data_IF_516588750380
#
_entry.id   IF_516588750380
#
_cell.length_a   1.000
_cell.length_b   1.000
_cell.length_c   1.000
_cell.angle_alpha   90.00
_cell.angle_beta   90.00
_cell.angle_gamma   90.00
#
_symmetry.space_group_name_H-M   'P 1'
#
loop_
_entity.id
_entity.type
_entity.pdbx_description
1 polymer ?
#
# COMPACT_ATOMS: atom_id res chain seq x y z
N UNK A 1 9.98 -25.16 -10.27
CA UNK A 1 9.45 -25.03 -8.90
C UNK A 1 7.84 -24.77 -9.06
N UNK A 2 6.86 -25.11 -8.85
CA UNK A 2 5.41 -25.07 -8.92
C UNK A 2 4.99 -23.57 -8.49
N UNK A 3 4.18 -23.28 -9.09
CA UNK A 3 3.72 -22.09 -9.33
C UNK A 3 3.15 -21.35 -7.74
N UNK A 4 2.30 -22.41 -7.02
CA UNK A 4 1.98 -22.00 -5.27
C UNK A 4 3.21 -21.86 -4.32
N UNK A 5 4.83 -22.76 -4.92
CA UNK A 5 5.78 -22.28 -3.99
C UNK A 5 6.28 -20.87 -4.37
N UNK A 6 6.09 -20.44 -5.80
CA UNK A 6 6.70 -18.94 -6.17
C UNK A 6 6.10 -18.33 -5.22
N UNK A 7 4.45 -18.39 -5.92
CA UNK A 7 3.23 -17.23 -4.99
C UNK A 7 3.60 -16.91 -3.09
N UNK A 8 4.50 -18.38 -2.88
CA UNK A 8 4.33 -18.08 -1.02
C UNK A 8 5.73 -17.41 -0.88
N UNK A 9 6.68 -17.53 -2.00
CA UNK A 9 8.02 -16.77 -1.82
C UNK A 9 7.98 -15.29 -2.01
N UNK A 10 7.14 -14.94 -3.45
CA UNK A 10 6.68 -13.68 -4.04
C UNK A 10 5.80 -13.06 -2.60
N UNK A 11 4.48 -13.68 -1.57
CA UNK A 11 4.25 -13.42 -0.88
C UNK A 11 4.62 -13.04 0.19
N UNK A 12 5.87 -13.62 0.80
CA UNK A 12 6.47 -13.41 1.76
C UNK A 12 7.64 -12.04 1.72
N UNK A 13 8.03 -12.10 0.37
CA UNK A 13 9.28 -10.75 -0.03
C UNK A 13 8.15 -9.61 0.03
N UNK A 14 6.51 -9.68 -0.25
CA UNK A 14 5.71 -8.55 -0.28
C UNK A 14 5.53 -8.31 1.23
N UNK A 15 5.22 -8.96 2.34
CA UNK A 15 5.04 -8.61 3.42
C UNK A 15 6.05 -8.02 4.05
N UNK A 16 7.54 -8.79 3.77
CA UNK A 16 8.57 -8.29 4.49
C UNK A 16 8.84 -6.90 4.03
N UNK A 17 8.73 -6.56 2.57
CA UNK A 17 9.15 -5.43 2.18
C UNK A 17 7.79 -3.88 2.53
N UNK A 18 6.56 -4.40 2.65
CA UNK A 18 5.57 -3.55 3.39
C UNK A 18 5.37 -3.87 4.51
N UNK A 19 5.99 -4.55 5.22
CA UNK A 19 6.44 -4.17 7.03
C UNK A 19 7.27 -2.80 7.10
N UNK A 20 8.63 -3.27 5.95
CA UNK A 20 9.60 -3.08 6.20
C UNK A 20 9.46 -0.94 6.28
N UNK A 21 8.61 -0.40 5.36
CA UNK A 21 8.33 0.43 4.54
C UNK A 21 6.94 0.84 5.96
N UNK A 22 6.44 0.27 6.44
CA UNK A 22 5.66 0.47 7.51
C UNK A 22 6.33 1.05 8.94
N UNK A 23 7.32 0.64 8.74
CA UNK A 23 8.59 0.64 10.09
C UNK A 23 9.36 1.76 9.86
N UNK A 24 10.00 2.13 8.38
CA UNK A 24 10.36 3.29 8.12
C UNK A 24 9.49 4.49 8.13
N UNK A 25 8.30 4.74 7.78
CA UNK A 25 7.21 6.26 7.97
C UNK A 25 7.21 5.70 9.83
N UNK A 26 6.98 5.19 10.31
CA UNK A 26 7.00 5.21 12.10
C UNK A 26 8.29 5.68 12.45
N UNK A 27 9.63 4.90 11.81
CA UNK A 27 10.57 6.26 12.65
C UNK A 27 10.77 7.07 11.71
N UNK A 28 10.39 7.74 11.01
CA UNK A 28 10.25 9.18 10.01
C UNK A 28 9.09 10.26 10.50
N UNK A 29 8.08 9.41 11.57
CA UNK A 29 6.60 10.05 11.99
C UNK A 29 7.51 10.76 13.19
N UNK A 30 8.62 10.66 14.15
CA UNK A 30 9.52 11.63 15.04
C UNK A 30 9.64 12.85 14.20
N UNK A 31 9.67 13.18 13.20
CA UNK A 31 9.39 14.58 12.51
C UNK A 31 8.89 15.43 12.58
N UNK A 32 7.45 14.78 12.71
CA UNK A 32 6.35 15.42 12.58
C UNK A 32 6.14 15.88 14.27
N UNK A 33 6.99 15.24 15.24
CA UNK A 33 7.04 15.28 16.74
C UNK A 33 6.42 17.05 17.32
N UNK A 34 7.62 18.40 16.46
CA UNK A 34 7.31 19.60 16.94
C UNK A 34 5.64 19.94 16.36
N UNK A 35 4.95 19.85 15.67
CA UNK A 35 3.27 19.76 15.41
C UNK A 35 2.23 19.35 16.44
N UNK A 36 2.09 20.37 17.23
CA UNK A 36 1.02 20.07 18.24
C UNK A 36 -0.16 19.18 17.71
N UNK A 37 -0.45 18.17 19.26
CA UNK A 37 -2.03 17.56 19.12
C UNK A 37 -2.88 17.64 17.75
N UNK A 38 -3.19 18.82 18.55
CA UNK A 38 -4.11 19.00 17.34
C UNK A 38 -4.29 19.67 15.89
N UNK A 39 -3.07 20.01 15.85
CA UNK A 39 -2.44 20.26 14.38
C UNK A 39 -2.12 19.01 13.77
N UNK A 40 -1.99 18.15 14.16
CA UNK A 40 -1.75 16.80 13.36
C UNK A 40 -2.83 15.95 13.28
N UNK A 41 -3.88 16.11 13.97
CA UNK A 41 -5.10 15.47 13.97
C UNK A 41 -5.78 16.11 12.55
N UNK A 42 -5.94 17.46 12.66
CA UNK A 42 -6.41 18.63 11.22
C UNK A 42 -5.43 18.01 10.22
N UNK A 43 -4.40 17.59 10.30
CA UNK A 43 -3.45 17.42 9.10
C UNK A 43 -3.74 15.61 8.89
N UNK A 44 -4.09 14.96 9.24
CA UNK A 44 -4.77 13.53 9.29
C UNK A 44 -6.25 13.83 8.81
N UNK A 45 -6.99 14.42 9.13
CA UNK A 45 -8.52 14.99 8.41
C UNK A 45 -8.18 15.57 6.99
N UNK A 46 -7.34 16.29 7.15
CA UNK A 46 -6.79 16.91 5.59
C UNK A 46 -6.59 15.94 4.88
N UNK A 47 -5.68 15.14 4.49
CA UNK A 47 -4.88 14.33 4.06
C UNK A 47 -6.13 13.26 4.20
N UNK A 48 -6.80 12.74 4.89
CA UNK A 48 -8.25 11.75 4.48
C UNK A 48 -9.26 12.43 3.84
N UNK A 49 -9.46 13.75 3.65
CA UNK A 49 -10.58 14.20 2.82
C UNK A 49 -9.80 14.39 1.27
N UNK A 50 -8.51 14.93 1.37
CA UNK A 50 -8.02 14.91 -0.12
C UNK A 50 -7.93 14.08 -0.79
N UNK A 51 -7.54 12.70 0.29
CA UNK A 51 -7.47 10.64 -0.63
C UNK A 51 -8.78 11.17 -1.41
N UNK A 52 -9.68 11.66 -0.81
CA UNK A 52 -11.25 11.14 -1.39
C UNK A 52 -11.23 11.96 -2.20
N UNK A 53 -11.16 13.24 -2.46
CA UNK A 53 -11.30 13.87 -3.37
C UNK A 53 -10.67 13.57 -4.42
N UNK A 54 -8.92 13.01 -4.41
CA UNK A 54 -8.41 13.16 -5.27
C UNK A 54 -8.70 11.53 -6.24
N UNK A 55 -9.42 10.32 -5.38
CA UNK A 55 -9.78 9.59 -6.26
C UNK A 55 -11.01 9.51 -6.54
N UNK A 56 -12.34 10.65 -6.37
CA UNK A 56 -13.02 10.53 -7.31
C UNK A 56 -13.19 11.58 -8.52
N UNK A 57 -11.55 11.77 -8.81
CA UNK A 57 -11.35 13.25 -9.80
C UNK A 57 -11.59 14.85 -9.46
N UNK A 58 -12.03 15.11 -8.63
CA UNK A 58 -12.28 16.49 -7.82
C UNK A 58 -11.04 17.13 -7.54
N UNK A 59 -10.09 16.41 -6.69
CA UNK A 59 -8.86 17.19 -6.95
C UNK A 59 -7.75 16.40 -7.39
N UNK A 60 -6.75 17.26 -8.21
CA UNK A 60 -5.61 16.80 -9.17
C UNK A 60 -4.31 17.20 -8.34
N UNK A 61 -4.06 15.94 -8.38
CA UNK A 61 -3.24 15.92 -7.11
C UNK A 61 -1.73 14.92 -7.83
N UNK A 62 -0.75 15.13 -7.96
CA UNK A 62 0.50 13.79 -8.68
C UNK A 62 0.31 13.28 -7.22
N UNK A 63 0.74 11.98 -7.41
CA UNK A 63 0.94 11.25 -6.34
C UNK A 63 2.35 10.84 -6.36
N UNK A 64 3.76 10.70 -6.04
CA UNK A 64 4.63 10.78 -6.00
C UNK A 64 5.30 9.22 -6.20
N UNK A 65 5.16 9.33 -7.57
CA UNK A 65 5.60 7.90 -8.06
C UNK A 65 6.97 7.91 -8.21
N UNK A 66 7.74 6.94 -8.46
CA UNK A 66 9.01 6.33 -9.20
C UNK A 66 8.30 5.54 -9.89
N UNK A 67 8.83 6.09 -11.69
CA UNK A 67 8.47 5.09 -12.68
C UNK A 67 9.02 3.89 -13.09
N UNK A 68 10.34 4.00 -12.54
CA UNK A 68 11.30 2.71 -12.46
C UNK A 68 10.40 1.48 -12.32
N UNK A 69 10.33 0.34 -13.19
CA UNK A 69 9.70 -1.04 -12.97
C UNK A 69 11.10 -2.07 -12.61
N UNK A 70 10.39 -2.27 -12.01
CA UNK A 70 11.14 -3.48 -11.17
C UNK A 70 11.72 -4.79 -12.24
N UNK A 71 12.67 -4.72 -12.76
CA UNK A 71 13.25 -5.75 -13.37
C UNK A 71 12.96 -7.40 -13.29
N UNK A 72 12.28 -7.84 -14.45
CA UNK A 72 11.51 -9.32 -14.74
C UNK A 72 12.62 -10.17 -14.48
N UNK A 73 13.92 -10.00 -15.28
CA UNK A 73 14.76 -10.82 -15.45
C UNK A 73 15.08 -11.32 -13.90
N UNK A 74 15.05 -10.67 -13.09
CA UNK A 74 15.53 -10.98 -11.88
C UNK A 74 14.59 -12.85 -11.42
N UNK A 75 13.39 -12.89 -11.63
CA UNK A 75 12.67 -14.19 -11.79
C UNK A 75 13.49 -14.66 -12.39
N UNK A 76 14.15 -14.83 -13.74
CA UNK A 76 14.96 -15.61 -14.39
C UNK A 76 15.83 -16.04 -13.87
N UNK A 77 16.11 -14.81 -13.41
CA UNK A 77 17.98 -15.30 -12.87
C UNK A 77 18.14 -16.26 -11.59
N UNK A 78 17.42 -15.74 -11.01
CA UNK A 78 17.16 -16.91 -9.24
C UNK A 78 15.95 -17.57 -9.30
N UNK A 79 15.75 -18.80 -9.47
CA UNK A 79 14.26 -19.43 -9.30
C UNK A 79 13.51 -19.09 -8.54
N UNK A 80 14.62 -19.25 -6.84
CA UNK A 80 14.23 -19.34 -5.59
C UNK A 80 14.42 -18.03 -4.74
N UNK A 81 15.40 -16.99 -5.08
CA UNK A 81 15.76 -16.02 -4.74
C UNK A 81 14.58 -14.84 -4.87
N UNK A 82 14.54 -15.11 -6.60
CA UNK A 82 13.84 -13.96 -7.38
C UNK A 82 12.53 -13.38 -6.74
N UNK A 83 11.81 -14.58 -6.99
CA UNK A 83 10.05 -14.15 -6.66
C UNK A 83 10.09 -13.31 -5.41
N UNK A 84 11.23 -13.95 -3.77
CA UNK A 84 11.66 -13.18 -2.86
C UNK A 84 11.74 -11.95 -2.48
N UNK A 85 12.65 -11.79 -3.32
CA UNK A 85 13.35 -10.47 -4.08
C UNK A 85 12.26 -9.49 -5.08
N UNK A 86 11.80 -9.70 -5.76
CA UNK A 86 10.76 -9.51 -7.04
C UNK A 86 9.44 -8.72 -5.66
N UNK A 87 9.07 -9.74 -4.74
CA UNK A 87 7.86 -9.51 -3.86
C UNK A 87 8.26 -8.51 -2.72
N UNK A 88 9.58 -8.88 -2.35
CA UNK A 88 10.04 -7.13 -1.48
C UNK A 88 10.03 -6.03 -1.77
N UNK A 89 10.54 -5.72 -3.04
CA UNK A 89 10.71 -4.46 -3.96
C UNK A 89 9.53 -3.94 -4.38
N UNK A 90 8.21 -4.98 -4.67
CA UNK A 90 7.16 -4.44 -4.94
C UNK A 90 6.26 -4.27 -3.75
N UNK A 91 6.40 -4.98 -2.62
CA UNK A 91 5.94 -4.84 -1.16
C UNK A 91 6.55 -3.27 -0.59
N UNK A 92 7.59 -2.81 -0.79
CA UNK A 92 7.99 -1.35 -0.29
C UNK A 92 7.34 -0.35 -0.84
N UNK A 93 6.85 -0.49 -2.26
CA UNK A 93 5.69 0.82 -3.07
C UNK A 93 6.61 1.88 -3.46
N UNK A 94 8.15 1.65 -3.76
CA UNK A 94 8.96 2.36 -4.05
C UNK A 94 9.60 2.18 -5.33
N UNK A 95 9.19 1.53 -6.29
CA UNK A 95 9.94 1.29 -7.16
C UNK A 95 8.88 0.54 -8.12
N UNK A 96 7.29 1.00 -7.99
CA UNK A 96 5.96 0.56 -8.60
C UNK A 96 5.32 1.77 -8.53
N UNK A 97 4.64 1.65 -9.67
CA UNK A 97 2.89 2.67 -10.15
C UNK A 97 2.44 2.21 -9.00
N UNK A 98 1.83 2.77 -7.94
CA UNK A 98 0.52 3.02 -7.06
C UNK A 98 -0.85 4.10 -8.09
N UNK A 99 -1.71 3.19 -8.40
CA UNK A 99 -2.43 4.44 -8.38
C UNK A 99 -3.86 4.97 -7.68
N UNK A 100 -3.45 3.94 -6.56
CA UNK A 100 -4.63 4.59 -5.35
C UNK A 100 -4.12 5.73 -4.82
N UNK A 101 -5.00 6.51 -4.26
CA UNK A 101 -4.37 7.16 -3.16
C UNK A 101 -4.08 6.68 -1.69
N UNK A 102 -4.85 5.57 -1.80
CA UNK A 102 -4.97 5.00 -0.04
C UNK A 102 -3.67 4.24 0.30
N UNK A 103 -2.73 3.91 -0.31
CA UNK A 103 -1.18 3.74 0.41
C UNK A 103 -0.85 5.15 0.87
N UNK A 104 -0.53 6.13 -0.11
CA UNK A 104 -0.32 7.21 0.54
C UNK A 104 -0.56 7.76 1.55
N UNK A 105 -2.26 7.68 1.62
CA UNK A 105 -3.38 8.49 3.02
C UNK A 105 -2.98 8.12 4.18
N UNK A 106 -2.55 6.75 3.97
CA UNK A 106 -2.06 5.34 4.76
C UNK A 106 -0.67 5.76 5.66
N UNK A 107 -0.16 6.12 4.65
CA UNK A 107 1.93 6.52 5.01
C UNK A 107 1.82 8.13 5.81
N UNK A 108 1.12 9.07 5.34
CA UNK A 108 0.96 10.23 5.90
C UNK A 108 -0.06 10.15 7.18
N UNK A 109 -0.81 9.75 7.21
CA UNK A 109 -1.44 9.30 8.39
C UNK A 109 -0.92 8.69 9.55
N UNK A 110 0.06 7.73 8.95
CA UNK A 110 0.71 7.11 9.63
C UNK A 110 2.27 7.87 10.15
N UNK A 111 2.44 8.48 9.56
CA UNK A 111 3.83 9.94 10.11
C UNK A 111 3.69 11.05 10.70
N UNK A 112 2.03 11.14 11.12
CA UNK A 112 1.41 12.31 11.60
C UNK A 112 0.72 12.15 13.29
N UNK A 113 0.29 10.50 13.24
CA UNK A 113 -0.34 10.15 14.07
C UNK A 113 0.51 9.02 15.67
N UNK A 114 1.58 9.37 15.33
CA UNK A 114 2.72 9.07 16.49
C UNK A 114 2.04 7.53 16.67
N UNK A 115 1.63 7.01 15.74
CA UNK A 115 1.32 5.17 16.28
C UNK A 115 2.49 4.24 17.15
N UNK A 116 1.95 3.54 18.14
CA UNK A 116 2.66 2.38 18.09
C UNK A 116 3.31 1.40 17.24
N UNK A 117 4.87 0.97 17.37
CA UNK A 117 5.50 0.82 15.64
C UNK A 117 4.76 -0.73 15.38
N UNK A 118 4.04 -1.52 15.95
CA UNK A 118 3.76 -2.84 15.81
C UNK A 118 2.22 -2.55 15.16
N UNK A 119 1.59 -0.87 15.14
CA UNK A 119 0.18 -0.61 14.12
C UNK A 119 1.28 -0.39 12.96
N UNK A 120 2.22 0.57 12.88
CA UNK A 120 2.42 1.02 11.53
C UNK A 120 3.18 -0.35 10.84
N UNK A 121 3.80 -1.64 11.71
CA UNK A 121 4.22 -2.78 10.74
C UNK A 121 3.15 -3.60 10.15
N UNK A 122 2.06 -3.21 11.00
CA UNK A 122 0.87 -4.18 10.97
C UNK A 122 -0.11 -4.02 9.35
N UNK A 123 0.07 -2.11 9.55
CA UNK A 123 -0.50 -1.38 8.36
C UNK A 123 0.21 -1.41 6.81
N UNK A 124 1.14 -1.98 7.49
CA UNK A 124 2.42 -1.71 6.23
C UNK A 124 1.97 -3.73 5.56
N UNK A 125 1.89 -4.81 6.55
CA UNK A 125 1.71 -5.89 5.94
C UNK A 125 0.68 -6.00 5.72
N UNK A 126 -0.40 -4.93 5.90
CA UNK A 126 -1.62 -5.10 5.44
C UNK A 126 -1.49 -4.88 3.51
N UNK A 127 -0.69 -3.25 3.76
CA UNK A 127 -0.47 -3.14 2.26
C UNK A 127 0.12 -4.18 1.59
N UNK A 128 0.98 -5.09 2.12
CA UNK A 128 1.80 -6.45 1.43
C UNK A 128 0.79 -8.08 1.41
N UNK A 129 -0.36 -7.59 2.18
CA UNK A 129 -1.33 -8.72 1.84
C UNK A 129 -2.26 -7.92 1.12
N UNK A 130 -2.91 -7.15 0.66
CA UNK A 130 -3.55 -6.70 -0.39
C UNK A 130 -3.41 -6.69 -1.65
N UNK A 131 -1.33 -6.96 -1.90
CA UNK A 131 -0.85 -7.25 -2.95
C UNK A 131 -0.88 -8.98 -3.51
N UNK A 132 -0.71 -9.23 -2.10
CA UNK A 132 -0.55 -10.85 -2.28
C UNK A 132 -2.20 -11.47 -2.78
N UNK A 133 -2.82 -11.14 -2.44
CA UNK A 133 -4.87 -11.52 -2.72
C UNK A 133 -4.85 -10.73 -3.63
N UNK A 134 -4.03 -10.13 -4.49
CA UNK A 134 -4.04 -9.93 -6.01
C UNK A 134 -3.52 -10.82 -6.85
N UNK A 135 -2.35 -11.71 -6.36
CA UNK A 135 -1.48 -12.47 -7.74
C UNK A 135 -2.15 -13.45 -6.97
N UNK A 136 -2.44 -14.04 -5.84
CA UNK A 136 -3.12 -15.41 -5.60
C UNK A 136 -5.04 -15.38 -6.14
N UNK A 137 -5.34 -14.63 -6.02
CA UNK A 137 -7.13 -14.41 -6.94
C UNK A 137 -6.49 -14.43 -8.12
N UNK A 138 -5.62 -14.07 -9.32
CA UNK A 138 -5.41 -14.60 -10.26
C UNK A 138 -5.00 -15.69 -10.85
N UNK A 139 -4.42 -16.67 -9.74
CA UNK A 139 -3.63 -17.55 -9.92
C UNK A 139 -5.11 -18.32 -9.56
N UNK A 140 -5.68 -18.33 -8.67
CA UNK A 140 -6.75 -19.28 -7.91
C UNK A 140 -8.13 -19.42 -8.59
N UNK A 141 -8.45 -17.72 -10.03
CA UNK A 141 -8.92 -17.80 -10.97
C UNK A 141 -9.48 -18.52 -11.81
N UNK A 142 -8.07 -19.06 -12.37
CA UNK A 142 -7.72 -19.98 -13.43
C UNK A 142 -8.27 -19.32 -14.88
N UNK A 143 -9.17 -18.56 -14.54
CA UNK A 143 -9.83 -17.53 -15.58
C UNK A 143 -8.80 -16.64 -16.32
N UNK A 144 -8.63 -16.97 -18.01
CA UNK A 144 -7.74 -15.71 -18.71
C UNK A 144 -8.18 -14.67 -18.76
N UNK A 145 -9.95 -14.28 -18.19
CA UNK A 145 -10.56 -13.13 -18.44
C UNK A 145 -10.86 -12.45 -17.08
N UNK A 146 -10.16 -12.98 -15.94
CA UNK A 146 -10.40 -12.30 -14.72
C UNK A 146 -9.72 -10.68 -14.62
N UNK A 147 -8.44 -10.63 -15.57
CA UNK A 147 -7.43 -9.24 -15.46
C UNK A 147 -8.26 -8.37 -15.85
N UNK A 148 -9.42 -9.01 -16.75
CA UNK A 148 -10.42 -7.79 -17.84
C UNK A 148 -11.68 -7.43 -16.95
N UNK A 149 -12.61 -8.01 -16.02
CA UNK A 149 -13.41 -7.92 -15.54
C UNK A 149 -13.12 -7.71 -13.72
N UNK A 150 -11.78 -7.41 -13.40
CA UNK A 150 -11.51 -6.77 -12.29
C UNK A 150 -10.96 -5.52 -12.82
N UNK A 151 -10.60 -5.36 -13.86
CA UNK A 151 -9.90 -3.72 -14.60
C UNK A 151 -11.52 -3.17 -14.39
N UNK A 152 -12.35 -3.70 -14.84
CA UNK A 152 -13.67 -2.92 -14.61
C UNK A 152 -14.28 -2.37 -13.65
N UNK A 153 -14.40 -3.08 -12.83
CA UNK A 153 -14.46 -3.32 -11.16
C UNK A 153 -13.44 -1.93 -9.84
N UNK A 154 -12.31 -1.98 -10.55
CA UNK A 154 -11.20 -1.74 -10.20
C UNK A 154 -11.49 -0.58 -9.47
N UNK A 155 -11.88 0.76 -10.40
CA UNK A 155 -12.17 2.22 -9.98
C UNK A 155 -13.30 2.25 -9.02
N UNK A 156 -13.93 1.27 -8.70
CA UNK A 156 -14.85 1.59 -7.34
C UNK A 156 -14.07 0.87 -6.36
N UNK A 157 -13.31 -0.69 -6.48
CA UNK A 157 -13.37 -1.01 -5.39
C UNK A 157 -12.03 -0.17 -4.58
N UNK A 158 -11.25 0.90 -5.16
CA UNK A 158 -10.24 2.28 -4.88
C UNK A 158 -10.97 2.74 -3.91
N UNK A 159 -12.15 3.67 -4.68
CA UNK A 159 -12.92 4.48 -3.95
C UNK A 159 -13.46 4.11 -2.50
N UNK A 160 -14.04 3.03 -2.72
CA UNK A 160 -14.35 2.11 -1.28
C UNK A 160 -13.06 2.30 -0.34
N UNK A 161 -12.16 1.62 -1.00
CA UNK A 161 -11.24 1.23 0.17
C UNK A 161 -10.31 2.46 0.35
N UNK A 162 -10.40 3.67 -0.04
CA UNK A 162 -10.22 4.74 0.37
C UNK A 162 -10.95 6.17 0.84
N UNK A 163 -12.16 5.90 0.69
CA UNK A 163 -13.69 6.29 1.45
C UNK A 163 -13.78 5.63 2.89
N UNK A 164 -13.43 4.09 3.25
CA UNK A 164 -13.22 3.11 3.98
C UNK A 164 -12.26 3.97 5.21
N UNK A 165 -11.00 3.81 4.23
CA UNK A 165 -9.54 4.28 4.99
C UNK A 165 -9.76 5.82 5.80
N UNK A 166 -10.26 6.70 4.73
CA UNK A 166 -10.57 8.10 5.34
C UNK A 166 -11.75 8.20 6.45
N UNK A 167 -12.79 7.56 6.58
CA UNK A 167 -13.87 7.59 7.59
C UNK A 167 -12.99 6.80 8.90
N UNK A 168 -12.38 5.58 8.59
CA UNK A 168 -11.68 5.05 10.02
C UNK A 168 -10.83 5.95 10.38
N UNK A 169 -10.01 7.02 9.73
CA UNK A 169 -9.08 7.72 10.41
C UNK A 169 -9.83 8.99 10.59
N UNK A 170 -10.79 9.42 10.20
CA UNK A 170 -11.63 10.74 11.03
C UNK A 170 -12.15 10.47 11.91
N UNK A 171 -12.77 9.10 12.21
CA UNK A 171 -13.47 8.60 13.70
C UNK A 171 -12.23 8.73 14.48
N UNK A 172 -10.87 8.19 13.67
CA UNK A 172 -10.00 8.31 15.01
C UNK A 172 -9.13 9.45 15.61
N UNK A 173 -9.49 9.91 15.16
CA UNK A 173 -8.85 11.53 15.66
C UNK A 173 -9.81 12.68 16.01
N UNK A 174 -11.01 12.36 15.92
CA UNK A 174 -12.14 12.87 16.23
C UNK A 174 -12.10 12.19 18.45
N UNK A 175 -11.82 11.29 18.81
CA UNK A 175 -11.65 10.52 19.73
C UNK A 175 -10.83 11.27 20.63
#
# INVERSE_FOLDING_TARGET
MGQGSVLALFTAGLLLGGALSGLVVWLLSGLSEPIPETGRAAAVAAVAVAGVLREFGVLRLPLPQNARQIPQDVLRMRPRLGPVQFGFELGTGVRTYVSSSAPYVAALALLLSHPAARVAAAAGLGFGVGRALTAATVLWSRDPGWNARAAVRMPLLTRLAVTALALALLLAVTR
#
